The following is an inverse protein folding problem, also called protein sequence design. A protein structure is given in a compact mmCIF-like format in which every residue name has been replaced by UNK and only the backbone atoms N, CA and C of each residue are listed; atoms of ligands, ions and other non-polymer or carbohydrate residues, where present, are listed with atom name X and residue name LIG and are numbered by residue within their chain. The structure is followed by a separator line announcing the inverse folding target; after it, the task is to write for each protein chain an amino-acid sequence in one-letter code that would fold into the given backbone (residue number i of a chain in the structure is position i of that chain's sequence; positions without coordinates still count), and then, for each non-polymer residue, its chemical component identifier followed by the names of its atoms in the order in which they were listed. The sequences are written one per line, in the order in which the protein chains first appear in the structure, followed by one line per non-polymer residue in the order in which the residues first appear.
data_IF_335927729127
#
_entry.id   IF_335927729127
#
_cell.length_a   1.000
_cell.length_b   1.000
_cell.length_c   1.000
_cell.angle_alpha   90.00
_cell.angle_beta   90.00
_cell.angle_gamma   90.00
#
_symmetry.space_group_name_H-M   'P 1'
#
loop_
_entity.id
_entity.type
_entity.pdbx_description
1 polymer ?
#
# COMPACT_ATOMS: atom_id res chain seq x y z
N UNK A 1 1.59 -9.97 5.05
CA UNK A 1 2.12 -8.40 4.97
C UNK A 1 1.02 -7.43 4.94
N UNK A 2 1.42 -6.61 6.29
CA UNK A 2 0.42 -5.77 6.91
C UNK A 2 0.46 -4.11 6.02
N UNK A 3 1.25 -4.20 4.91
CA UNK A 3 1.82 -2.43 4.63
C UNK A 3 0.87 -1.91 4.04
N UNK A 4 0.14 -2.04 3.63
CA UNK A 4 -0.95 -1.29 2.64
C UNK A 4 -2.35 -0.93 4.18
N UNK A 5 -2.74 -2.37 4.96
CA UNK A 5 -3.34 -1.85 6.17
C UNK A 5 -3.33 -0.75 6.86
N UNK A 6 -1.97 -1.15 7.20
CA UNK A 6 -0.97 -0.49 8.26
C UNK A 6 -1.79 -0.56 9.35
N UNK A 7 -0.49 -0.71 10.97
CA UNK A 7 -1.34 -0.94 12.07
C UNK A 7 -2.40 -0.02 12.69
N UNK A 8 -2.82 1.27 11.67
CA UNK A 8 -3.76 2.02 11.87
C UNK A 8 -4.97 1.14 11.74
N UNK A 9 -5.31 0.93 10.66
CA UNK A 9 -6.21 0.07 9.88
C UNK A 9 -6.64 -1.29 10.55
N UNK A 10 -5.22 -2.09 10.07
CA UNK A 10 -5.47 -3.34 10.38
C UNK A 10 -4.47 -4.09 11.75
N UNK A 11 -4.98 -4.84 12.73
CA UNK A 11 -4.47 -5.59 13.73
C UNK A 11 -4.46 -6.94 13.23
N UNK A 12 -3.18 -7.26 12.36
CA UNK A 12 -3.27 -8.61 11.93
C UNK A 12 -2.92 -9.73 13.33
N UNK A 13 -2.06 -9.53 13.77
CA UNK A 13 -1.98 -10.33 15.28
C UNK A 13 -3.18 -10.38 16.46
N UNK A 14 -4.35 -9.56 16.15
CA UNK A 14 -5.32 -10.05 16.46
C UNK A 14 -6.11 -10.73 15.92
N UNK A 15 -5.78 -11.08 14.73
CA UNK A 15 -6.81 -12.25 13.98
C UNK A 15 -5.80 -13.81 14.71
N UNK A 16 -7.07 -14.51 14.84
CA UNK A 16 -6.66 -16.16 15.45
C UNK A 16 -5.70 -16.52 14.14
N UNK A 17 -4.46 -17.45 14.71
CA UNK A 17 -3.85 -18.07 13.47
C UNK A 17 -2.66 -17.03 12.46
N UNK A 18 -3.30 -15.91 13.15
CA UNK A 18 -1.75 -14.65 12.72
C UNK A 18 -0.68 -14.79 13.74
N UNK A 19 0.50 -15.64 13.47
CA UNK A 19 1.85 -15.52 14.27
C UNK A 19 2.87 -14.30 14.11
N UNK A 20 2.58 -13.32 12.85
CA UNK A 20 3.44 -12.48 12.90
C UNK A 20 2.73 -11.80 11.55
N UNK A 21 3.63 -10.35 12.04
CA UNK A 21 2.62 -9.01 11.13
C UNK A 21 4.48 -8.64 10.25
N UNK A 22 4.54 -8.83 9.47
CA UNK A 22 5.50 -7.73 8.17
C UNK A 22 4.79 -6.54 8.07
N UNK A 23 5.75 -4.99 7.85
CA UNK A 23 5.55 -3.74 7.24
C UNK A 23 6.59 -3.67 6.26
N UNK A 24 6.86 -3.23 4.97
CA UNK A 24 7.65 -2.17 4.43
C UNK A 24 7.62 -0.52 5.22
N UNK A 25 8.16 -0.30 6.26
CA UNK A 25 8.34 0.72 6.76
C UNK A 25 8.66 2.00 5.92
N UNK A 26 9.18 1.89 4.81
CA UNK A 26 9.37 2.17 3.43
C UNK A 26 7.98 3.17 2.85
N UNK A 27 6.71 2.63 3.32
CA UNK A 27 5.75 2.86 3.22
C UNK A 27 5.07 3.97 4.02
N UNK A 28 3.54 4.18 4.13
CA UNK A 28 2.90 4.83 5.66
C UNK A 28 3.55 4.88 6.50
N UNK A 29 4.37 3.68 7.19
CA UNK A 29 5.06 4.04 8.45
C UNK A 29 5.97 5.18 8.73
N UNK A 30 7.39 5.23 7.53
CA UNK A 30 8.09 6.22 7.29
C UNK A 30 7.50 7.81 6.51
N UNK A 31 6.69 7.24 5.81
CA UNK A 31 5.66 8.52 5.60
C UNK A 31 6.00 9.64 4.63
N UNK A 32 7.67 9.81 4.36
CA UNK A 32 8.25 11.00 3.52
C UNK A 32 9.29 10.08 2.34
N UNK A 33 9.36 9.37 2.27
CA UNK A 33 10.01 8.87 1.04
C UNK A 33 11.24 8.96 0.75
N UNK A 34 11.37 9.28 2.25
CA UNK A 34 13.18 9.16 2.52
C UNK A 34 13.87 8.26 3.37
N UNK A 35 13.34 7.34 3.60
CA UNK A 35 13.69 5.81 4.28
C UNK A 35 13.56 4.65 3.63
N UNK A 36 14.21 3.57 3.65
CA UNK A 36 14.04 2.09 3.32
C UNK A 36 14.16 1.38 4.68
N UNK A 37 13.38 0.60 5.26
CA UNK A 37 13.11 0.26 6.29
C UNK A 37 11.93 -0.72 6.15
N UNK A 38 11.91 -2.07 7.21
CA UNK A 38 11.16 -2.78 7.45
C UNK A 38 11.28 -3.07 9.14
N UNK A 39 9.70 -3.48 9.25
CA UNK A 39 9.93 -4.23 10.49
C UNK A 39 9.04 -5.42 10.66
N UNK A 40 9.12 -6.09 11.59
CA UNK A 40 8.47 -7.34 11.74
C UNK A 40 8.39 -7.52 13.24
N UNK A 41 6.50 -7.85 13.57
CA UNK A 41 6.39 -8.02 15.07
C UNK A 41 5.32 -9.43 15.08
N UNK A 42 5.13 -9.93 15.82
CA UNK A 42 4.82 -11.66 15.81
C UNK A 42 4.48 -11.63 17.57
N UNK A 43 3.62 -12.78 17.79
CA UNK A 43 2.72 -13.27 19.36
C UNK A 43 4.10 -13.99 19.53
N UNK A 44 4.52 -13.40 20.86
CA UNK A 44 5.13 -13.61 21.62
C UNK A 44 6.72 -13.76 21.33
N UNK A 45 7.52 -14.38 22.37
CA UNK A 45 8.49 -13.81 22.07
C UNK A 45 9.67 -14.84 21.82
N UNK A 46 8.93 -16.15 21.58
CA UNK A 46 9.55 -17.30 21.10
C UNK A 46 10.30 -17.03 19.49
N UNK A 47 9.28 -16.05 18.80
CA UNK A 47 9.28 -16.42 17.20
C UNK A 47 10.23 -14.93 17.31
N UNK A 48 10.12 -13.90 17.49
CA UNK A 48 10.78 -12.72 17.82
C UNK A 48 12.28 -12.83 18.17
N UNK A 49 12.58 -13.77 18.73
CA UNK A 49 14.28 -13.76 19.54
C UNK A 49 14.70 -14.70 18.29
N UNK A 50 14.15 -15.62 17.65
CA UNK A 50 14.52 -16.82 16.32
C UNK A 50 15.13 -15.64 15.38
N UNK A 51 13.80 -14.46 14.73
CA UNK A 51 13.99 -13.48 14.06
C UNK A 51 15.43 -12.69 14.55
N UNK A 52 15.33 -12.24 15.57
CA UNK A 52 16.65 -11.34 16.09
C UNK A 52 17.82 -12.24 15.72
N UNK A 53 18.19 -13.80 16.55
CA UNK A 53 19.18 -13.82 16.33
C UNK A 53 19.55 -14.02 14.68
N UNK A 54 18.68 -14.34 13.66
CA UNK A 54 18.79 -14.17 12.28
C UNK A 54 19.41 -13.02 11.89
N UNK A 55 18.63 -11.91 12.53
CA UNK A 55 19.07 -10.81 12.01
C UNK A 55 20.31 -10.18 11.87
N UNK A 56 20.86 -10.92 13.57
CA UNK A 56 22.55 -10.80 13.76
C UNK A 56 23.49 -11.53 13.03
N UNK A 57 22.80 -12.65 12.71
CA UNK A 57 23.88 -12.98 11.93
C UNK A 57 23.69 -12.91 10.20
N UNK A 58 22.62 -11.95 9.49
CA UNK A 58 22.55 -11.84 8.59
C UNK A 58 23.48 -10.36 8.18
N UNK A 59 23.35 -9.71 9.05
CA UNK A 59 23.64 -8.43 9.08
C UNK A 59 22.91 -7.39 8.79
N UNK A 60 21.25 -7.78 8.48
CA UNK A 60 20.45 -6.69 8.04
C UNK A 60 19.70 -6.13 9.31
N UNK A 61 20.56 -5.49 10.07
CA UNK A 61 20.09 -4.64 11.14
C UNK A 61 19.68 -2.80 10.77
N UNK A 62 18.17 -2.80 10.90
CA UNK A 62 18.34 -1.24 10.24
C UNK A 62 19.70 0.02 10.85
N UNK A 63 20.01 0.58 10.15
CA UNK A 63 20.57 1.80 10.59
C UNK A 63 19.95 2.88 11.37
N UNK A 64 20.65 3.29 12.52
CA UNK A 64 20.30 4.53 13.59
C UNK A 64 20.01 5.33 13.26
N UNK A 65 19.99 6.03 11.84
CA UNK A 65 19.55 7.28 11.24
C UNK A 65 18.44 6.58 10.72
N UNK A 66 18.00 5.97 9.79
CA UNK A 66 17.24 5.19 8.87
C UNK A 66 16.17 4.71 10.61
N UNK A 67 16.43 4.16 11.48
CA UNK A 67 15.84 4.14 12.42
C UNK A 67 14.96 5.34 13.12
N UNK A 68 15.99 6.88 12.65
CA UNK A 68 15.43 8.03 13.55
C UNK A 68 14.25 8.82 12.53
N UNK A 69 14.21 8.29 11.19
CA UNK A 69 13.22 8.94 10.06
C UNK A 69 12.40 7.78 10.18
N UNK A 70 12.43 6.56 10.33
CA UNK A 70 10.92 5.94 10.89
C UNK A 70 10.32 6.43 12.08
N UNK A 71 11.26 6.92 13.33
CA UNK A 71 10.68 7.36 14.09
C UNK A 71 9.46 8.34 14.39
N UNK A 72 10.41 9.66 13.61
CA UNK A 72 10.40 10.76 13.08
C UNK A 72 8.71 10.97 12.39
N UNK A 73 8.83 10.32 11.36
CA UNK A 73 7.61 9.70 10.45
C UNK A 73 5.95 9.40 11.15
N UNK A 74 7.01 8.51 12.36
CA UNK A 74 5.87 7.75 13.26
C UNK A 74 4.91 9.09 13.86
N UNK A 75 5.69 9.89 14.18
CA UNK A 75 5.04 11.08 14.99
C UNK A 75 3.43 11.78 14.37
N UNK A 76 3.80 11.82 12.91
CA UNK A 76 2.91 12.25 11.95
C UNK A 76 2.12 11.46 11.78
N UNK A 77 1.99 9.87 11.87
CA UNK A 77 1.58 8.55 11.27
C UNK A 77 0.02 8.49 11.64
N UNK A 78 -0.43 8.74 12.75
CA UNK A 78 -2.18 8.70 12.32
C UNK A 78 -2.94 10.19 11.99
N UNK A 79 -2.30 11.39 12.44
CA UNK A 79 -3.03 12.24 10.81
C UNK A 79 -2.62 11.87 9.53
N UNK A 80 -1.68 12.07 9.07
CA UNK A 80 -1.46 11.38 7.87
C UNK A 80 -2.66 10.27 7.58
N UNK A 81 -3.08 9.25 8.22
CA UNK A 81 -3.58 8.26 7.72
C UNK A 81 -5.18 8.30 7.80
N UNK A 82 -5.44 9.47 8.56
CA UNK A 82 -6.90 10.24 8.13
C UNK A 82 -7.09 10.57 6.96
N UNK A 83 -6.35 11.41 6.68
CA UNK A 83 -6.51 12.37 5.62
C UNK A 83 -6.00 10.98 3.98
N UNK A 84 -5.11 10.31 3.93
CA UNK A 84 -4.91 9.44 3.28
C UNK A 84 -6.05 9.07 2.89
N UNK A 85 -7.04 8.15 4.30
CA UNK A 85 -8.38 7.86 3.91
C UNK A 85 -9.79 8.69 3.76
N UNK A 86 -9.44 10.00 3.73
CA UNK A 86 -10.50 11.07 3.27
C UNK A 86 -10.22 11.12 1.85
N UNK A 87 -8.85 11.30 1.45
CA UNK A 87 -8.48 11.34 0.55
C UNK A 87 -8.92 10.63 -0.88
N UNK A 88 -8.49 8.82 -0.42
CA UNK A 88 -8.69 8.03 -0.58
C UNK A 88 -10.24 7.76 -1.24
N UNK A 89 -11.25 8.06 0.02
CA UNK A 89 -12.78 7.37 -0.68
C UNK A 89 -13.04 8.40 -1.84
N UNK A 90 -12.42 10.22 -1.52
CA UNK A 90 -13.15 10.97 -2.62
C UNK A 90 -12.58 10.50 -3.99
N UNK A 91 -11.31 9.84 -4.26
CA UNK A 91 -11.08 10.11 -5.32
C UNK A 91 -11.63 8.62 -5.65
N UNK A 92 -11.82 7.37 -5.13
CA UNK A 92 -12.17 6.33 -5.61
C UNK A 92 -13.65 6.30 -5.96
N UNK A 93 -14.72 7.42 -5.31
CA UNK A 93 -16.00 8.00 -5.68
C UNK A 93 -16.07 8.91 -7.08
N UNK A 94 -14.93 9.48 -7.09
CA UNK A 94 -14.64 10.36 -8.54
C UNK A 94 -14.53 9.28 -9.42
N UNK A 95 -13.73 8.49 -9.54
CA UNK A 95 -13.54 7.55 -10.26
C UNK A 95 -14.55 6.41 -11.00
N UNK A 96 -15.64 6.25 -9.46
CA UNK A 96 -16.19 4.78 -9.79
C UNK A 96 -17.39 5.70 -10.60
N UNK A 97 -17.65 6.80 -10.40
CA UNK A 97 -18.33 8.00 -11.41
C UNK A 97 -18.21 8.57 -12.83
N UNK A 98 -17.16 8.18 -13.26
CA UNK A 98 -16.54 8.50 -14.34
C UNK A 98 -16.66 7.61 -15.57
N UNK A 99 -16.97 8.18 -16.45
CA UNK A 99 -17.15 7.57 -17.76
C UNK A 99 -16.72 6.82 -18.44
N UNK A 100 -15.22 7.04 -18.56
CA UNK A 100 -14.18 6.27 -18.83
C UNK A 100 -13.56 5.31 -18.21
N UNK A 101 -13.98 5.43 -16.95
CA UNK A 101 -13.14 4.16 -15.83
C UNK A 101 -14.00 2.73 -16.46
N UNK A 102 -13.78 2.02 -16.23
CA UNK A 102 -13.97 0.42 -16.42
C UNK A 102 -13.97 0.10 -14.78
N UNK A 103 -13.52 -0.24 -14.01
CA UNK A 103 -13.25 -0.57 -12.64
C UNK A 103 -12.84 -0.08 -11.70
N UNK A 104 -13.14 0.17 -10.58
CA UNK A 104 -12.18 0.92 -9.20
C UNK A 104 -12.27 -0.20 -8.16
N UNK A 105 -11.25 -0.39 -7.58
CA UNK A 105 -10.82 -1.54 -6.79
C UNK A 105 -9.85 -0.74 -5.74
N UNK A 106 -11.28 -0.20 -4.65
CA UNK A 106 -11.29 0.40 -3.17
C UNK A 106 -12.20 -0.30 -2.33
N UNK A 107 -11.10 -0.99 -1.63
CA UNK A 107 -12.30 -1.56 -0.42
C UNK A 107 -13.37 -0.83 0.29
N UNK A 108 -12.99 0.41 0.05
CA UNK A 108 -14.35 1.54 0.84
C UNK A 108 -15.47 1.70 -0.29
N UNK A 109 -15.04 1.06 -1.05
CA UNK A 109 -16.61 0.96 -2.27
C UNK A 109 -17.24 -0.20 -1.60
N UNK A 110 -19.00 0.16 -2.02
CA UNK A 110 -19.84 -0.65 -1.64
C UNK A 110 -19.77 -1.98 -2.83
N UNK A 111 -19.36 -1.42 -4.05
CA UNK A 111 -19.07 -2.31 -5.15
C UNK A 111 -17.91 -3.27 -5.13
N UNK A 112 -17.32 -3.03 -3.93
CA UNK A 112 -15.92 -4.21 -3.93
C UNK A 112 -16.52 -5.39 -3.36
N UNK A 113 -15.66 -6.19 -4.30
CA UNK A 113 -16.13 -7.77 -3.92
C UNK A 113 -16.07 -8.08 -1.99
N UNK A 114 -14.53 -7.61 -1.46
CA UNK A 114 -14.45 -7.64 0.06
C UNK A 114 -15.01 -6.54 0.99
N UNK A 115 -16.16 -5.28 0.48
CA UNK A 115 -16.10 -4.35 0.66
C UNK A 115 -16.82 -4.91 2.59
N UNK A 116 -17.58 -5.80 2.51
CA UNK A 116 -18.04 -6.47 3.90
C UNK A 116 -16.90 -7.20 4.93
N UNK A 117 -15.74 -7.27 4.37
CA UNK A 117 -14.88 -8.19 5.37
C UNK A 117 -14.31 -7.12 5.45
N UNK A 118 -13.61 -6.77 4.59
CA UNK A 118 -12.92 -4.76 5.16
C UNK A 118 -13.72 -4.38 6.53
N UNK A 119 -15.30 -3.98 6.12
CA UNK A 119 -15.61 -3.24 7.12
C UNK A 119 -15.49 -4.18 8.70
N UNK A 120 -15.39 -5.20 8.40
CA UNK A 120 -14.78 -6.09 9.92
C UNK A 120 -13.94 -6.21 9.94
N UNK A 121 -12.85 -6.37 9.49
CA UNK A 121 -11.28 -6.23 9.84
C UNK A 121 -10.68 -4.93 9.66
N UNK A 122 -11.45 -4.27 9.22
CA UNK A 122 -10.56 -2.65 9.31
C UNK A 122 -11.19 -2.15 10.12
N UNK A 123 -10.42 -0.87 10.51
CA UNK A 123 -11.05 -0.27 11.10
C UNK A 123 -10.50 1.49 10.86
N UNK A 124 -11.06 2.06 11.39
CA UNK A 124 -10.84 3.91 11.11
C UNK A 124 -10.42 4.29 9.65
N UNK A 125 -11.16 3.37 8.35
CA UNK A 125 -10.96 3.34 7.17
C UNK A 125 -10.16 2.97 6.52
N UNK A 126 -10.51 2.69 4.95
CA UNK A 126 -9.38 1.70 4.35
C UNK A 126 -8.17 1.79 3.33
N UNK A 127 -7.68 2.44 3.90
CA UNK A 127 -6.07 2.90 3.80
C UNK A 127 -6.10 4.35 2.43
N UNK A 128 -5.17 4.38 2.01
CA UNK A 128 -4.93 5.50 0.93
C UNK A 128 -4.80 5.20 -0.30
N UNK A 129 -4.66 3.73 -0.49
CA UNK A 129 -4.42 2.71 -2.28
C UNK A 129 -6.02 2.87 -2.86
N UNK A 130 -5.26 3.06 -4.29
CA UNK A 130 -6.69 2.94 -5.02
C UNK A 130 -6.37 2.87 -6.17
N UNK A 131 -6.48 1.51 -6.21
CA UNK A 131 -6.06 1.33 -8.33
C UNK A 131 -7.77 1.41 -9.55
N UNK A 132 -7.46 1.35 -10.47
CA UNK A 132 -8.52 1.40 -11.57
C UNK A 132 -8.34 0.97 -13.07
N UNK A 133 -9.27 0.03 -13.24
CA UNK A 133 -8.73 0.17 -14.90
C UNK A 133 -9.29 0.90 -15.43
N UNK A 134 -8.88 0.96 -17.19
CA UNK A 134 -8.98 2.44 -18.00
C UNK A 134 -9.17 1.26 -19.52
N UNK A 135 -9.75 2.06 -20.05
CA UNK A 135 -10.15 0.55 -21.46
C UNK A 135 -9.31 0.02 -21.86
N UNK A 136 -8.60 0.02 -22.18
CA UNK A 136 -7.25 -0.30 -22.75
C UNK A 136 -5.23 0.36 -22.11
N UNK A 137 -4.42 -0.62 -22.40
CA UNK A 137 -2.99 0.03 -21.95
C UNK A 137 -2.96 1.35 -22.44
N UNK A 138 -3.12 2.00 -23.69
CA UNK A 138 -2.82 3.18 -23.69
C UNK A 138 -3.79 4.46 -22.87
N UNK A 139 -4.95 3.69 -23.04
CA UNK A 139 -5.61 4.95 -22.20
C UNK A 139 -5.06 4.99 -20.65
N UNK A 140 -4.61 4.01 -20.21
CA UNK A 140 -4.12 3.71 -18.94
C UNK A 140 -2.74 4.31 -19.03
N UNK A 141 -1.95 4.29 -20.21
CA UNK A 141 -0.41 5.30 -20.01
C UNK A 141 -0.81 6.97 -20.03
N UNK A 142 -1.40 7.26 -20.78
CA UNK A 142 -1.85 8.32 -21.43
C UNK A 142 -3.19 9.23 -19.97
N UNK A 143 -3.10 8.46 -18.90
CA UNK A 143 -3.86 9.10 -17.66
C UNK A 143 -2.68 9.03 -16.95
N UNK A 144 -1.50 8.70 -16.81
CA UNK A 144 -0.32 8.55 -16.16
C UNK A 144 0.48 9.74 -16.19
N UNK A 145 0.38 9.65 -18.02
CA UNK A 145 1.32 11.28 -18.28
C UNK A 145 0.88 12.59 -18.04
N UNK A 146 -0.60 12.35 -17.95
CA UNK A 146 -1.14 13.77 -18.10
C UNK A 146 -1.78 14.51 -16.73
N UNK A 147 -1.62 13.44 -15.33
CA UNK A 147 -1.66 14.22 -14.18
C UNK A 147 -0.45 15.33 -14.33
N UNK A 148 -1.05 16.02 -13.13
CA UNK A 148 -0.18 17.44 -13.30
C UNK A 148 0.61 17.49 -11.37
N UNK A 149 -0.78 17.03 -10.94
CA UNK A 149 -0.38 16.94 -9.17
C UNK A 149 -0.09 15.71 -8.97
N UNK A 150 0.21 14.20 -9.36
CA UNK A 150 0.31 13.23 -8.76
C UNK A 150 1.81 13.19 -9.48
N UNK A 151 2.69 12.64 -8.59
CA UNK A 151 4.22 12.31 -9.28
C UNK A 151 3.71 10.76 -9.75
N UNK A 152 4.18 10.41 -11.08
CA UNK A 152 4.97 9.18 -12.19
C UNK A 152 5.76 8.63 -11.30
N UNK A 153 5.71 7.84 -10.69
CA UNK A 153 6.63 6.94 -9.35
C UNK A 153 6.18 5.77 -9.12
N UNK A 154 7.49 4.88 -8.70
CA UNK A 154 6.98 3.94 -7.94
C UNK A 154 7.30 4.05 -6.68
N UNK A 155 6.76 3.11 -5.36
CA UNK A 155 6.24 3.39 -3.53
C UNK A 155 5.45 4.01 -4.15
N UNK A 156 4.40 4.40 -2.61
CA UNK A 156 3.58 4.54 -2.06
C UNK A 156 3.87 5.19 -0.66
N UNK A 157 2.44 5.22 -0.27
CA UNK A 157 2.18 6.07 1.20
C UNK A 157 3.06 7.21 2.01
N UNK A 158 3.39 7.85 1.17
CA UNK A 158 3.88 9.35 1.46
C UNK A 158 3.31 10.30 1.32
N UNK A 159 3.91 11.64 2.34
CA UNK A 159 2.65 12.37 2.08
C UNK A 159 2.34 13.20 0.24
N UNK A 160 3.29 12.82 -0.56
CA UNK A 160 3.19 13.19 -1.74
C UNK A 160 2.12 12.29 -2.39
N UNK A 161 1.22 12.63 -3.57
CA UNK A 161 0.13 11.40 -4.09
C UNK A 161 1.05 11.25 -5.27
N UNK A 162 1.34 9.61 -5.63
CA UNK A 162 1.87 9.20 -6.68
C UNK A 162 0.89 8.08 -7.69
N UNK A 163 1.27 7.73 -8.40
CA UNK A 163 0.51 7.39 -9.76
C UNK A 163 1.85 6.13 -10.49
N UNK A 164 1.34 5.07 -10.79
CA UNK A 164 1.86 4.48 -11.82
C UNK A 164 1.25 3.92 -12.74
N UNK A 165 2.29 2.74 -13.90
CA UNK A 165 1.02 2.15 -14.47
C UNK A 165 1.61 0.43 -14.62
N UNK A 166 1.43 -0.08 -13.78
CA UNK A 166 2.50 -1.43 -13.14
C UNK A 166 2.64 -2.37 -14.56
N UNK A 167 1.76 -2.39 -15.52
CA UNK A 167 2.06 -3.25 -17.16
C UNK A 167 3.40 -2.55 -17.54
N UNK A 168 4.30 -1.04 -17.34
CA UNK A 168 4.49 -0.34 -18.33
C UNK A 168 6.17 -0.06 -16.72
N UNK A 169 5.95 -0.35 -15.83
CA UNK A 169 6.42 0.34 -14.38
C UNK A 169 7.20 -0.86 -13.96
N UNK A 170 6.41 -1.36 -12.87
CA UNK A 170 6.72 -2.56 -11.56
C UNK A 170 6.47 -4.05 -12.21
N UNK A 171 6.10 -4.32 -13.33
CA UNK A 171 5.54 -5.98 -13.57
C UNK A 171 6.09 -5.59 -15.12
N UNK A 172 6.72 -4.32 -15.62
CA UNK A 172 6.95 -4.70 -17.16
C UNK A 172 7.99 -5.98 -17.39
N UNK A 173 8.72 -6.39 -16.53
CA UNK A 173 9.16 -7.47 -16.89
C UNK A 173 8.60 -9.22 -16.94
N UNK A 174 7.13 -9.09 -16.50
CA UNK A 174 6.66 -9.95 -16.47
C UNK A 174 5.62 -10.35 -17.27
N UNK A 175 5.88 -11.12 -18.26
CA UNK A 175 5.08 -11.51 -19.75
C UNK A 175 3.82 -11.05 -19.61
N UNK A 176 3.11 -10.86 -20.31
CA UNK A 176 1.49 -10.13 -19.83
C UNK A 176 0.34 -11.17 -19.42
N UNK A 177 0.62 -12.89 -20.33
CA UNK A 177 0.07 -13.59 -20.09
C UNK A 177 -0.29 -13.81 -18.24
N UNK A 178 1.08 -13.84 -17.81
CA UNK A 178 1.10 -14.13 -16.35
C UNK A 178 0.72 -12.97 -15.54
N UNK A 179 1.06 -11.90 -16.23
CA UNK A 179 0.30 -10.40 -15.68
C UNK A 179 -1.42 -10.29 -15.27
N UNK A 180 -1.50 -10.91 -16.52
CA UNK A 180 -3.42 -10.80 -16.63
C UNK A 180 -3.57 -11.99 -15.76
N UNK A 181 -2.97 -13.21 -15.75
CA UNK A 181 -3.38 -14.15 -14.54
C UNK A 181 -3.34 -13.77 -12.94
N UNK A 182 -2.14 -12.74 -13.09
CA UNK A 182 -2.07 -12.36 -11.55
C UNK A 182 -3.22 -10.97 -10.81
N UNK A 183 -4.27 -10.97 -12.19
CA UNK A 183 -5.03 -9.71 -11.71
C UNK A 183 -4.59 -8.21 -12.12
N UNK A 184 -3.25 -8.28 -12.96
CA UNK A 184 -2.36 -6.99 -13.24
C UNK A 184 -2.96 -6.57 -14.83
N UNK A 185 -3.77 -6.32 -15.27
CA UNK A 185 -3.88 -6.34 -16.87
C UNK A 185 -3.74 -5.01 -17.34
N UNK A 186 -3.51 -5.04 -18.33
CA UNK A 186 -2.55 -3.36 -19.34
C UNK A 186 -3.46 -2.33 -18.85
N UNK A 187 -4.88 -2.41 -18.92
CA UNK A 187 -5.55 -1.04 -18.29
C UNK A 187 -5.49 -0.72 -16.70
N UNK A 188 -4.52 -1.64 -16.03
CA UNK A 188 -4.35 -0.72 -14.65
C UNK A 188 -3.27 0.07 -14.24
N UNK A 189 -4.20 1.01 -13.50
CA UNK A 189 -3.52 1.78 -12.73
C UNK A 189 -3.32 1.55 -11.49
#
# INVERSE_FOLDING_TARGET
DGTFGTPYHQRPLSIPGVDMSIHSCTKYMGGHSDVLAGSVSARGDRLLRRIGHLQKLLGNSLGPWESYLVARGMKSFVPRMRTHNENAQIVAEFLEAHPTVQLVHYPGLPSHPDHELAKRQMKNGFGGMVSFEMQNYEAAAKVCERVKRIHLAVSLGATESLIQHPASMTHAMIPEEERRAAGIPGSLI
#
